data_IF_065896114241
#
_entry.id   IF_065896114241
#
_cell.length_a   1.000
_cell.length_b   1.000
_cell.length_c   1.000
_cell.angle_alpha   90.00
_cell.angle_beta   90.00
_cell.angle_gamma   90.00
#
_symmetry.space_group_name_H-M   'P 1'
#
loop_
_entity.id
_entity.type
_entity.pdbx_description
1 polymer ?
#
# COMPACT_ATOMS: atom_id res chain seq x y z
N UNK A 1 -18.55 -11.94 -48.78
CA UNK A 1 -19.56 -12.20 -47.69
C UNK A 1 -18.21 -11.49 -46.44
N UNK A 2 -18.79 -11.10 -45.56
CA UNK A 2 -17.54 -10.51 -44.53
C UNK A 2 -17.84 -11.16 -43.16
N UNK A 3 -16.48 -11.31 -42.46
CA UNK A 3 -16.37 -12.33 -41.90
C UNK A 3 -16.78 -11.79 -40.49
N UNK A 4 -17.53 -12.43 -39.24
CA UNK A 4 -17.82 -11.06 -38.16
C UNK A 4 -16.81 -11.00 -37.33
N UNK A 5 -17.01 -9.66 -36.67
CA UNK A 5 -15.88 -9.33 -35.68
C UNK A 5 -15.95 -10.69 -34.00
N UNK A 6 -15.45 -11.34 -33.85
CA UNK A 6 -15.03 -12.31 -32.51
C UNK A 6 -14.30 -11.25 -31.45
N UNK A 7 -15.38 -11.06 -31.20
CA UNK A 7 -15.62 -10.35 -29.54
C UNK A 7 -15.38 -11.48 -28.33
N UNK A 8 -14.56 -11.84 -27.78
CA UNK A 8 -13.82 -13.14 -26.97
C UNK A 8 -12.91 -13.52 -26.31
N UNK A 9 -11.44 -12.87 -26.65
CA UNK A 9 -10.39 -12.92 -26.19
C UNK A 9 -10.64 -12.25 -25.10
N UNK A 10 -11.49 -12.54 -24.03
CA UNK A 10 -10.85 -12.80 -22.54
C UNK A 10 -9.12 -12.90 -22.12
N UNK A 11 -8.72 -11.54 -22.12
CA UNK A 11 -7.03 -11.87 -21.86
C UNK A 11 -7.36 -12.27 -20.15
N UNK A 12 -7.03 -13.74 -19.75
CA UNK A 12 -7.04 -14.15 -18.63
C UNK A 12 -5.61 -13.34 -17.81
N UNK A 13 -5.90 -12.05 -17.47
CA UNK A 13 -5.17 -10.79 -16.31
C UNK A 13 -3.69 -11.90 -16.17
N UNK A 14 -3.10 -11.43 -17.36
CA UNK A 14 -1.87 -11.97 -17.73
C UNK A 14 -0.86 -11.19 -16.67
N UNK A 15 -0.85 -11.73 -15.50
CA UNK A 15 0.49 -11.17 -14.56
C UNK A 15 0.41 -9.64 -14.82
N UNK A 16 -0.37 -8.96 -14.67
CA UNK A 16 -0.29 -7.72 -14.68
C UNK A 16 0.91 -7.28 -14.53
N UNK A 17 2.07 -7.03 -14.68
CA UNK A 17 3.49 -6.72 -14.38
C UNK A 17 3.89 -6.12 -13.31
N UNK A 18 3.98 -7.19 -12.48
CA UNK A 18 4.34 -6.39 -11.13
C UNK A 18 5.57 -5.52 -10.86
N UNK A 19 5.03 -4.24 -11.33
CA UNK A 19 5.86 -2.87 -11.57
C UNK A 19 6.52 -2.84 -10.55
N UNK A 20 6.11 -2.87 -9.41
CA UNK A 20 7.63 -3.10 -8.12
C UNK A 20 7.83 -4.36 -8.01
N UNK A 21 9.48 -4.29 -8.23
CA UNK A 21 9.80 -6.01 -8.53
C UNK A 21 9.76 -6.73 -6.88
N UNK A 22 9.69 -6.31 -6.14
CA UNK A 22 9.70 -7.00 -4.74
C UNK A 22 8.10 -7.81 -4.43
N UNK A 23 7.07 -7.22 -5.45
CA UNK A 23 5.73 -7.99 -5.08
C UNK A 23 5.77 -9.46 -5.18
N UNK A 24 6.86 -9.86 -6.31
CA UNK A 24 6.82 -11.48 -6.03
C UNK A 24 7.72 -12.11 -4.82
N UNK A 25 8.27 -11.50 -4.32
CA UNK A 25 9.00 -11.75 -2.93
C UNK A 25 8.19 -11.77 -1.76
N UNK A 26 7.61 -10.38 -2.02
CA UNK A 26 6.74 -10.06 -0.63
C UNK A 26 5.46 -11.83 -0.86
N UNK A 27 4.62 -11.99 -2.06
CA UNK A 27 4.09 -12.78 -2.17
C UNK A 27 4.76 -13.86 -1.92
N UNK A 28 5.91 -14.47 -2.47
CA UNK A 28 6.52 -15.80 -2.14
C UNK A 28 7.13 -16.37 -0.61
N UNK A 29 7.26 -14.81 0.13
CA UNK A 29 7.58 -15.05 1.84
C UNK A 29 6.01 -15.07 2.69
N UNK A 30 4.88 -14.58 1.97
CA UNK A 30 3.88 -14.81 2.96
C UNK A 30 3.36 -16.29 2.72
N UNK A 31 3.03 -16.85 1.16
CA UNK A 31 2.78 -18.09 0.58
C UNK A 31 4.00 -19.14 2.06
N UNK A 32 5.38 -18.73 1.59
CA UNK A 32 6.19 -19.90 2.74
C UNK A 32 6.00 -19.25 4.49
N UNK A 33 5.13 -18.96 4.70
CA UNK A 33 4.76 -18.21 6.53
C UNK A 33 5.84 -17.56 6.67
N UNK A 34 6.64 -17.26 6.17
CA UNK A 34 8.29 -16.26 6.37
C UNK A 34 7.12 -14.93 6.95
N UNK A 35 6.68 -14.54 7.45
CA UNK A 35 5.26 -13.17 7.70
C UNK A 35 6.47 -12.33 7.79
N UNK A 36 7.41 -12.57 8.98
CA UNK A 36 8.20 -11.18 9.72
C UNK A 36 8.75 -10.67 8.38
N UNK A 37 9.28 -11.65 7.55
CA UNK A 37 10.09 -11.10 6.38
C UNK A 37 9.53 -10.17 5.25
N UNK A 38 8.62 -10.53 5.32
CA UNK A 38 7.41 -9.78 4.57
C UNK A 38 6.88 -8.69 4.91
N UNK A 39 6.70 -8.57 6.47
CA UNK A 39 5.96 -7.36 7.02
C UNK A 39 7.78 -6.39 7.18
N UNK A 40 9.06 -6.79 7.43
CA UNK A 40 10.11 -5.68 7.34
C UNK A 40 10.15 -5.48 6.11
N UNK A 41 9.69 -5.79 4.91
CA UNK A 41 10.01 -5.54 3.51
C UNK A 41 8.60 -4.49 3.52
N UNK A 42 7.74 -4.75 3.63
CA UNK A 42 6.57 -3.82 3.42
C UNK A 42 6.80 -2.00 4.29
N UNK A 43 7.32 -2.98 5.64
CA UNK A 43 8.02 -1.51 6.58
C UNK A 43 8.57 -0.77 5.80
N UNK A 44 9.85 -1.08 5.07
CA UNK A 44 10.75 -0.32 4.63
C UNK A 44 9.74 0.63 3.06
N UNK A 45 9.38 -0.11 2.67
CA UNK A 45 9.03 0.54 1.56
C UNK A 45 7.69 1.68 2.01
N UNK A 46 6.79 1.40 2.73
CA UNK A 46 6.35 2.55 3.42
C UNK A 46 6.98 3.71 4.06
N UNK A 47 7.92 3.31 4.72
CA UNK A 47 8.56 3.91 5.67
C UNK A 47 9.63 4.68 4.43
N UNK A 48 10.29 4.47 3.81
CA UNK A 48 11.36 4.77 2.90
C UNK A 48 11.34 5.91 1.17
N UNK A 49 9.88 5.29 0.34
CA UNK A 49 10.16 5.40 -0.73
C UNK A 49 9.50 6.42 -1.05
N UNK A 50 9.66 7.31 -2.34
CA UNK A 50 8.43 8.43 -2.36
C UNK A 50 7.07 7.76 -2.97
N UNK A 51 6.35 9.05 -3.23
CA UNK A 51 5.12 9.17 -3.48
C UNK A 51 4.73 8.17 -4.73
N UNK A 52 5.43 8.22 -5.67
CA UNK A 52 5.01 7.47 -7.20
C UNK A 52 5.85 6.11 -6.66
N UNK A 53 6.14 5.56 -6.07
CA UNK A 53 7.06 4.50 -5.78
C UNK A 53 6.12 3.90 -4.97
N UNK A 54 5.30 4.39 -3.84
CA UNK A 54 4.31 3.68 -3.03
C UNK A 54 3.08 3.68 -3.70
N UNK A 55 2.91 4.84 -4.79
CA UNK A 55 1.93 4.38 -5.82
C UNK A 55 1.80 3.02 -6.46
N UNK A 56 3.27 3.22 -7.04
CA UNK A 56 3.54 1.75 -7.62
C UNK A 56 3.58 0.45 -6.71
N UNK A 57 4.22 -0.07 -5.95
CA UNK A 57 3.59 -0.64 -4.89
C UNK A 57 2.90 -1.03 -3.53
N UNK A 58 1.96 -0.27 -4.10
CA UNK A 58 0.16 -0.69 -3.43
C UNK A 58 -0.86 -0.78 -4.61
N UNK A 59 -0.18 -0.53 -5.69
CA UNK A 59 -1.01 -0.85 -7.07
C UNK A 59 -0.59 -2.76 -7.39
N UNK A 60 0.87 -2.58 -7.30
CA UNK A 60 1.11 -4.07 -7.69
C UNK A 60 0.68 -5.36 -6.61
N UNK A 61 0.27 -4.59 -4.92
CA UNK A 61 -0.11 -5.44 -4.06
C UNK A 61 -1.57 -6.00 -3.75
N UNK A 62 -2.03 -4.60 -4.42
CA UNK A 62 -3.71 -4.84 -4.85
C UNK A 62 -3.75 -5.88 -5.92
N UNK A 63 -2.89 -5.75 -7.36
CA UNK A 63 -3.28 -6.34 -8.38
C UNK A 63 -3.15 -8.00 -8.02
N UNK A 64 -1.80 -7.93 -7.38
CA UNK A 64 -1.71 -9.14 -6.76
C UNK A 64 -2.56 -10.17 -6.01
N UNK A 65 -3.79 -9.40 -5.61
CA UNK A 65 -4.82 -9.63 -4.27
C UNK A 65 -4.23 -9.58 -3.25
N UNK A 66 -2.92 -9.25 -2.86
CA UNK A 66 -2.24 -8.90 -1.61
C UNK A 66 -2.84 -7.74 -0.76
N UNK A 67 -4.13 -7.67 -0.54
CA UNK A 67 -4.64 -6.60 0.25
C UNK A 67 -4.31 -5.85 1.65
N UNK A 68 -3.57 -7.22 2.61
CA UNK A 68 -2.84 -6.84 3.68
C UNK A 68 -1.37 -6.23 3.90
N UNK A 69 -1.10 -6.65 2.74
CA UNK A 69 0.27 -6.00 2.34
C UNK A 69 0.17 -4.50 1.77
N UNK A 70 -0.47 -4.11 0.82
CA UNK A 70 -1.14 -3.01 0.64
C UNK A 70 -1.38 -1.82 1.94
N UNK A 71 -1.86 -2.55 2.64
CA UNK A 71 -2.72 -1.52 3.69
C UNK A 71 -1.42 -1.17 4.83
N UNK A 72 -0.40 -2.62 4.66
CA UNK A 72 0.65 -2.40 5.50
C UNK A 72 1.92 -1.11 5.32
N UNK A 73 1.60 -1.18 4.05
CA UNK A 73 2.40 -0.30 3.18
C UNK A 73 1.52 1.09 3.22
N UNK A 74 0.64 1.32 3.64
CA UNK A 74 -0.19 2.45 3.45
C UNK A 74 -0.38 3.33 4.79
N UNK A 75 -0.21 2.25 6.08
CA UNK A 75 -0.19 2.58 7.53
C UNK A 75 1.24 2.43 7.76
N UNK A 76 2.17 2.29 7.45
CA UNK A 76 3.76 2.84 7.89
C UNK A 76 3.90 4.43 6.51
N UNK A 77 3.10 4.73 5.94
CA UNK A 77 3.23 5.34 4.56
C UNK A 77 2.96 7.28 5.93
N UNK A 78 1.55 6.51 6.71
CA UNK A 78 0.89 7.18 6.94
C UNK A 78 1.70 7.69 8.45
N UNK A 79 2.52 6.81 8.94
CA UNK A 79 3.33 7.00 10.06
C UNK A 79 4.22 8.26 9.82
N UNK A 80 4.86 8.57 9.13
CA UNK A 80 5.86 9.51 8.84
C UNK A 80 5.57 10.92 9.67
N UNK A 81 6.53 11.11 10.17
CA UNK A 81 6.84 12.67 10.23
C UNK A 81 6.23 13.71 9.90
N UNK A 82 7.23 13.63 8.39
CA UNK A 82 6.92 14.35 7.23
C UNK A 82 5.54 14.67 6.96
N UNK A 83 4.24 15.47 7.09
CA UNK A 83 2.93 15.59 6.87
C UNK A 83 2.69 15.78 5.14
N UNK A 84 4.23 16.70 4.61
CA UNK A 84 4.05 16.90 3.65
C UNK A 84 4.08 15.84 2.52
N UNK A 85 5.42 15.03 2.97
CA UNK A 85 5.26 13.50 2.39
C UNK A 85 3.98 12.95 2.34
N UNK A 86 3.43 12.64 3.51
CA UNK A 86 2.37 12.29 3.51
C UNK A 86 0.84 12.42 2.20
N UNK A 87 0.37 14.03 2.38
CA UNK A 87 0.36 14.53 1.48
C UNK A 87 0.61 14.46 -0.10
N UNK A 88 1.67 14.39 -0.17
CA UNK A 88 2.24 13.81 -1.40
C UNK A 88 2.08 12.73 -1.87
N UNK A 89 1.95 11.67 -0.96
CA UNK A 89 1.22 10.48 -1.74
C UNK A 89 -0.16 10.28 -1.61
N UNK A 90 -0.67 10.90 -0.79
CA UNK A 90 -2.40 11.02 -1.08
C UNK A 90 -2.80 11.95 -2.34
N UNK A 91 -1.83 12.34 -2.98
CA UNK A 91 -2.07 13.45 -4.45
C UNK A 91 -1.80 12.57 -5.55
N UNK A 92 -0.72 11.37 -5.10
CA UNK A 92 -0.40 10.45 -6.51
C UNK A 92 -1.41 9.43 -6.34
N UNK A 93 -2.35 8.82 -5.06
CA UNK A 93 -3.37 7.88 -5.40
C UNK A 93 -4.22 8.67 -6.03
N UNK A 94 -4.51 9.68 -5.62
CA UNK A 94 -5.83 10.41 -5.81
C UNK A 94 -5.55 10.87 -7.50
N UNK A 95 -4.40 11.16 -8.04
CA UNK A 95 -4.23 11.75 -9.62
C UNK A 95 -4.15 9.82 -9.99
N UNK A 96 -4.35 8.77 -9.63
CA UNK A 96 -4.30 8.09 -10.13
C UNK A 96 -5.74 6.93 -9.96
N UNK A 97 -6.42 7.93 -9.17
CA UNK A 97 -7.86 7.07 -9.11
C UNK A 97 -8.20 6.32 -7.99
N UNK A 98 -7.04 5.89 -6.72
CA UNK A 98 -7.11 5.45 -5.96
C UNK A 98 -8.00 5.83 -4.70
N UNK A 99 -9.02 6.27 -4.94
CA UNK A 99 -9.58 6.92 -4.34
C UNK A 99 -9.84 6.68 -2.26
N UNK A 100 -9.78 4.96 -2.22
CA UNK A 100 -10.32 3.88 -1.16
C UNK A 100 -8.91 4.18 -0.66
N UNK A 101 -7.69 4.24 -1.17
CA UNK A 101 -6.52 4.39 -0.25
C UNK A 101 -6.22 5.28 0.33
N UNK A 102 -6.32 6.38 -0.32
CA UNK A 102 -6.39 8.23 -0.29
C UNK A 102 -7.24 8.19 1.43
N UNK A 103 -8.52 7.43 1.12
CA UNK A 103 -9.13 7.82 1.93
C UNK A 103 -8.66 6.47 3.53
N UNK A 104 -8.13 5.65 2.84
CA UNK A 104 -7.26 4.93 3.95
C UNK A 104 -6.46 5.39 4.80
N UNK A 105 -5.18 6.11 4.02
CA UNK A 105 -3.84 6.43 4.39
C UNK A 105 -4.38 8.32 5.12
N UNK A 106 -5.21 8.59 4.97
CA UNK A 106 -5.51 9.70 5.46
C UNK A 106 -6.34 9.60 7.09
N UNK A 107 -7.20 8.74 6.80
CA UNK A 107 -7.82 8.09 8.14
C UNK A 107 -6.25 7.37 8.91
N UNK A 108 -5.23 6.66 8.46
CA UNK A 108 -4.21 6.51 9.08
C UNK A 108 -3.71 7.14 9.84
N UNK A 109 -3.60 8.44 8.92
CA UNK A 109 -2.46 9.32 9.28
C UNK A 109 -3.15 10.06 10.80
N UNK A 110 -4.59 10.54 10.70
CA UNK A 110 -5.23 10.92 11.44
C UNK A 110 -5.43 10.57 12.93
N UNK A 111 -5.58 8.88 13.18
CA UNK A 111 -5.54 7.87 14.03
C UNK A 111 -4.16 8.16 14.92
N UNK A 112 -2.44 8.27 13.85
CA UNK A 112 -1.87 8.73 14.66
C UNK A 112 -1.61 9.77 15.55
N UNK A 113 -1.67 11.47 14.95
CA UNK A 113 -1.99 12.27 15.26
C UNK A 113 -2.57 12.23 16.63
N UNK A 114 -3.74 11.28 16.81
CA UNK A 114 -4.59 11.57 18.19
C UNK A 114 -3.39 10.77 19.26
N UNK A 115 -2.98 8.87 18.60
CA UNK A 115 -2.11 8.61 19.17
C UNK A 115 -0.70 9.42 19.95
N UNK A 116 -0.52 9.98 18.94
CA UNK A 116 0.95 10.87 19.51
C UNK A 116 0.42 12.18 20.78
N UNK A 117 -0.64 12.31 20.04
CA UNK A 117 -1.42 13.83 21.32
C UNK A 117 -1.68 13.30 22.94
N UNK A 118 -1.97 11.83 23.27
CA UNK A 118 -1.85 11.81 24.21
C UNK A 118 -1.29 11.43 25.09
N UNK A 119 -0.80 12.33 26.10
CA UNK A 119 0.05 12.16 27.35
C UNK A 119 0.18 10.87 28.15
N UNK A 120 1.80 10.39 27.75
CA UNK A 120 1.93 9.61 29.04
C UNK A 120 1.52 9.58 31.21
N UNK A 121 0.72 10.00 31.13
CA UNK A 121 0.14 10.12 32.00
C UNK A 121 -0.81 9.81 32.33
N UNK A 122 -0.85 8.45 32.92
CA UNK A 122 -1.53 7.59 34.08
C UNK A 122 -1.06 6.36 33.98
N UNK A 123 -0.07 5.75 34.20
CA UNK A 123 0.62 4.49 34.72
C UNK A 123 1.33 4.90 36.21
N UNK A 124 0.04 5.10 37.09
CA UNK A 124 0.26 5.28 38.14
C UNK A 124 1.69 4.75 39.29
N UNK A 125 2.01 5.97 39.53
CA UNK A 125 2.62 6.02 40.94
C UNK A 125 1.89 4.67 42.21
N UNK A 126 2.89 3.78 42.31
CA UNK A 126 2.57 3.14 43.76
C UNK A 126 2.50 3.98 44.80
#
# INVERSE_FOLDING_TARGET
MPVPRTEGDRHPVSQAELTWTETRVVARFLAAGRNRDAEMLLWRAGAAYSADEILQAVTACRSAGLRDAADTILINAAGRMDRQAVLNIAAALDRAGRLEDVSYLLAAAQNQEMADAVPPQLSSSR
#
